data_IF_726252444812
#
_entry.id   IF_726252444812
#
_cell.length_a   1.000
_cell.length_b   1.000
_cell.length_c   1.000
_cell.angle_alpha   90.00
_cell.angle_beta   90.00
_cell.angle_gamma   90.00
#
_symmetry.space_group_name_H-M   'P 1'
#
loop_
_entity.id
_entity.type
_entity.pdbx_description
1 polymer ?
#
# COMPACT_ATOMS: atom_id res chain seq x y z
N UNK A 1 -20.07 17.11 38.24
CA UNK A 1 -20.51 17.71 37.15
C UNK A 1 -19.20 17.89 36.10
N UNK A 2 -17.69 18.64 36.29
CA UNK A 2 -17.29 18.26 35.70
C UNK A 2 -16.35 16.98 34.89
N UNK A 3 -16.15 16.00 35.58
CA UNK A 3 -15.87 15.12 35.76
C UNK A 3 -16.69 13.88 34.67
N UNK A 4 -18.08 14.37 35.10
CA UNK A 4 -18.93 13.05 34.56
C UNK A 4 -18.56 13.32 32.75
N UNK A 5 -18.88 15.19 32.29
CA UNK A 5 -18.80 15.53 31.21
C UNK A 5 -17.56 14.92 30.35
N UNK A 6 -16.71 15.10 31.06
CA UNK A 6 -14.92 14.52 30.79
C UNK A 6 -15.46 13.01 30.57
N UNK A 7 -16.25 12.33 31.12
CA UNK A 7 -16.38 10.91 30.90
C UNK A 7 -17.37 10.43 29.87
N UNK A 8 -18.03 11.56 29.67
CA UNK A 8 -19.49 11.61 28.45
C UNK A 8 -19.07 11.94 27.18
N UNK A 9 -18.12 12.94 27.47
CA UNK A 9 -17.08 13.69 25.98
C UNK A 9 -15.91 11.85 25.54
N UNK A 10 -15.39 11.76 26.70
CA UNK A 10 -14.56 10.12 26.24
C UNK A 10 -15.05 8.47 26.00
N UNK A 11 -16.62 8.84 26.65
CA UNK A 11 -17.52 7.64 25.82
C UNK A 11 -18.07 7.76 24.06
N UNK A 12 -18.40 9.32 24.10
CA UNK A 12 -19.16 9.66 22.52
C UNK A 12 -17.51 9.14 21.61
N UNK A 13 -16.44 9.88 21.72
CA UNK A 13 -15.30 9.08 20.94
C UNK A 13 -14.85 8.19 20.34
N UNK A 14 -14.97 7.19 20.99
CA UNK A 14 -14.96 5.64 20.86
C UNK A 14 -16.32 4.95 20.37
N UNK A 15 -16.55 5.22 19.10
CA UNK A 15 -17.43 4.65 18.29
C UNK A 15 -16.30 3.56 17.67
N UNK A 16 -16.08 2.26 18.69
CA UNK A 16 -15.26 1.35 18.19
C UNK A 16 -15.75 1.17 16.69
N UNK A 17 -15.18 1.45 15.67
CA UNK A 17 -15.37 0.78 14.09
C UNK A 17 -14.90 -0.79 14.36
N UNK A 18 -15.84 -1.63 14.24
CA UNK A 18 -16.14 -2.99 13.70
C UNK A 18 -15.41 -2.86 12.60
N UNK A 19 -13.85 -3.54 12.38
CA UNK A 19 -13.65 -3.79 11.42
C UNK A 19 -14.88 -4.25 9.95
N UNK A 20 -15.17 -3.32 9.28
CA UNK A 20 -16.44 -3.49 8.06
C UNK A 20 -16.16 -4.41 6.75
N UNK A 21 -14.45 -4.81 7.28
CA UNK A 21 -14.11 -5.55 5.82
C UNK A 21 -14.27 -6.84 5.99
N UNK A 22 -14.56 -7.61 5.13
CA UNK A 22 -14.08 -9.23 4.52
C UNK A 22 -12.79 -9.43 5.19
N UNK A 23 -12.28 -10.57 5.53
CA UNK A 23 -11.01 -10.88 5.34
C UNK A 23 -10.42 -11.45 4.23
N UNK A 24 -9.86 -11.00 3.79
CA UNK A 24 -8.94 -11.39 2.19
C UNK A 24 -8.04 -12.12 2.61
N UNK A 25 -8.13 -13.18 3.10
CA UNK A 25 -7.50 -14.36 2.95
C UNK A 25 -6.88 -14.64 1.07
N UNK A 26 -5.42 -14.19 1.21
CA UNK A 26 -4.37 -14.53 0.40
C UNK A 26 -3.36 -15.99 0.78
N UNK A 27 -3.51 -17.07 -0.06
CA UNK A 27 -2.66 -18.32 0.17
C UNK A 27 -1.50 -17.90 -0.50
N UNK A 28 -1.67 -17.15 -1.59
CA UNK A 28 -0.72 -17.52 -2.52
C UNK A 28 -0.16 -15.58 -3.42
N UNK A 29 0.96 -15.93 -3.47
CA UNK A 29 1.54 -14.70 -4.52
C UNK A 29 0.72 -14.20 -5.70
N UNK A 30 0.54 -12.80 -5.54
CA UNK A 30 -0.59 -12.67 -6.98
C UNK A 30 0.63 -11.84 -7.44
N UNK A 31 0.23 -12.35 -8.69
CA UNK A 31 1.44 -12.09 -9.92
C UNK A 31 1.13 -10.61 -10.70
N UNK A 32 1.98 -10.30 -11.39
CA UNK A 32 1.80 -8.75 -11.57
C UNK A 32 0.84 -7.80 -12.43
N UNK A 33 0.29 -8.77 -13.20
CA UNK A 33 -0.89 -8.68 -14.21
C UNK A 33 -2.17 -8.67 -13.39
N UNK A 34 -2.31 -8.93 -12.26
CA UNK A 34 -3.55 -8.42 -11.42
C UNK A 34 -3.20 -7.03 -10.39
N UNK A 35 -1.81 -6.37 -10.85
CA UNK A 35 -1.67 -5.07 -10.09
C UNK A 35 -2.64 -4.24 -10.98
N UNK A 36 -2.91 -3.08 -9.32
CA UNK A 36 -3.76 -1.97 -10.19
C UNK A 36 -2.73 -0.80 -10.45
N UNK A 37 -3.31 0.04 -11.39
CA UNK A 37 -2.40 0.66 -12.16
C UNK A 37 -1.41 1.67 -11.82
N UNK A 38 -2.00 1.82 -10.14
CA UNK A 38 -0.95 3.10 -9.22
C UNK A 38 0.09 2.13 -9.08
N UNK A 39 0.08 1.36 -8.73
CA UNK A 39 1.32 -0.10 -8.28
C UNK A 39 2.07 -0.70 -9.79
N UNK A 40 1.18 -0.55 -10.78
CA UNK A 40 1.97 -0.64 -12.22
C UNK A 40 2.35 0.15 -12.79
N UNK A 41 2.06 1.46 -12.41
CA UNK A 41 2.66 3.36 -12.59
C UNK A 41 3.88 3.70 -11.95
N UNK A 42 4.15 3.18 -10.65
CA UNK A 42 5.30 3.34 -9.67
C UNK A 42 6.30 2.42 -10.36
N UNK A 43 6.00 0.98 -10.40
CA UNK A 43 6.77 -0.10 -11.51
C UNK A 43 7.61 0.68 -12.47
N UNK A 44 6.99 1.67 -13.71
CA UNK A 44 7.57 2.23 -14.63
C UNK A 44 8.64 3.20 -14.09
N UNK A 45 8.65 3.92 -12.71
CA UNK A 45 9.95 4.88 -12.35
C UNK A 45 8.93 6.22 -11.86
N UNK A 46 9.70 6.59 -11.08
CA UNK A 46 8.71 7.96 -10.73
C UNK A 46 10.08 9.24 -11.16
N UNK A 47 8.76 10.41 -11.17
CA UNK A 47 10.04 11.66 -11.80
C UNK A 47 10.56 12.45 -9.92
N UNK A 48 8.98 12.15 -9.40
CA UNK A 48 8.64 12.55 -8.19
C UNK A 48 8.17 11.75 -6.99
N UNK A 49 8.70 12.06 -5.43
CA UNK A 49 7.53 11.19 -4.75
C UNK A 49 7.83 9.66 -4.38
N UNK A 50 9.55 9.59 -4.50
CA UNK A 50 9.77 8.20 -4.52
C UNK A 50 10.03 7.51 -3.20
N UNK A 51 10.37 8.47 -2.47
CA UNK A 51 10.66 7.60 -0.61
C UNK A 51 8.47 7.06 -0.49
N UNK A 52 7.81 8.25 -1.34
CA UNK A 52 6.47 8.04 -0.96
C UNK A 52 6.05 6.54 -1.90
N UNK A 53 6.52 6.42 -2.79
CA UNK A 53 6.30 5.27 -3.98
C UNK A 53 7.13 3.82 -3.15
N UNK A 54 8.56 3.90 -3.18
CA UNK A 54 8.54 2.64 -2.46
C UNK A 54 7.98 2.52 -0.92
N UNK A 55 7.49 3.26 0.02
CA UNK A 55 6.65 2.63 0.78
C UNK A 55 5.22 1.93 0.28
N UNK A 56 4.13 2.40 -0.60
CA UNK A 56 3.48 1.72 -1.26
C UNK A 56 3.82 1.56 -1.60
N UNK A 57 4.97 0.64 -2.33
CA UNK A 57 5.19 -0.20 -3.13
C UNK A 57 5.61 -1.65 -2.20
N UNK A 58 6.11 -1.60 -1.14
CA UNK A 58 6.68 -2.37 0.05
C UNK A 58 5.41 -2.29 0.35
N UNK A 59 4.45 -2.12 0.62
CA UNK A 59 3.40 -2.48 1.58
C UNK A 59 2.47 -2.94 1.14
N UNK A 60 2.05 -3.61 -0.78
CA UNK A 60 1.58 -3.64 -1.38
C UNK A 60 2.48 -5.02 -1.72
N UNK A 61 3.25 -5.00 -1.59
CA UNK A 61 4.01 -6.46 -2.48
C UNK A 61 3.96 -7.28 -1.06
N UNK A 62 4.17 -7.05 -0.12
CA UNK A 62 4.01 -7.70 1.14
C UNK A 62 2.54 -8.68 1.18
N UNK A 63 2.05 -7.49 1.26
CA UNK A 63 0.32 -7.74 1.59
C UNK A 63 -0.49 -8.76 0.20
N UNK A 64 0.35 -9.36 -1.02
CA UNK A 64 0.14 -9.57 -2.33
C UNK A 64 1.28 -10.87 -1.94
N UNK A 65 1.95 -11.10 -0.52
CA UNK A 65 2.20 -12.37 -0.53
C UNK A 65 4.00 -12.78 -1.16
N UNK A 66 4.41 -11.46 -1.73
CA UNK A 66 5.59 -11.63 -2.55
C UNK A 66 6.77 -12.00 -1.64
N UNK A 67 7.81 -12.86 -1.80
CA UNK A 67 9.04 -13.40 -1.06
C UNK A 67 9.93 -12.31 -0.58
N UNK A 68 10.43 -12.19 0.41
CA UNK A 68 11.49 -10.82 0.63
C UNK A 68 12.65 -10.93 -0.38
N UNK A 69 13.19 -11.94 -0.85
CA UNK A 69 13.96 -11.37 -2.12
C UNK A 69 13.37 -11.22 -3.48
N UNK A 70 12.85 -11.24 -3.48
CA UNK A 70 11.65 -10.80 -4.92
C UNK A 70 11.14 -9.86 -4.68
N UNK A 71 10.65 -9.04 -3.64
CA UNK A 71 10.59 -7.59 -2.94
C UNK A 71 11.89 -7.21 -3.45
N UNK A 72 12.55 -7.31 -2.71
CA UNK A 72 14.39 -6.70 -2.25
C UNK A 72 14.67 -6.62 -4.22
N UNK A 73 14.74 -7.27 -4.69
CA UNK A 73 15.24 -7.36 -6.05
C UNK A 73 14.17 -6.42 -6.80
N UNK A 74 13.46 -6.72 -6.64
CA UNK A 74 12.03 -5.82 -7.86
C UNK A 74 11.82 -4.09 -7.20
N UNK A 75 12.34 -3.58 -5.81
CA UNK A 75 12.92 -2.59 -5.31
C UNK A 75 13.61 -1.94 -6.05
N UNK A 76 15.17 -2.82 -5.92
CA UNK A 76 16.62 -2.51 -6.50
C UNK A 76 16.00 -2.39 -7.95
N UNK A 77 15.47 -3.17 -8.85
CA UNK A 77 15.09 -2.55 -10.66
C UNK A 77 14.26 -1.72 -10.86
N UNK A 78 13.42 -1.18 -9.74
CA UNK A 78 12.59 -0.06 -10.02
C UNK A 78 13.02 1.33 -9.12
N UNK A 79 14.34 0.96 -8.77
CA UNK A 79 15.08 2.32 -7.80
C UNK A 79 15.67 2.69 -9.33
N UNK A 80 16.69 1.94 -10.15
CA UNK A 80 17.46 2.25 -11.50
C UNK A 80 16.25 3.23 -12.41
N UNK A 81 14.81 2.91 -12.47
CA UNK A 81 14.05 3.44 -13.37
C UNK A 81 13.58 5.13 -13.10
N UNK A 82 13.50 5.50 -11.48
CA UNK A 82 13.26 6.31 -11.06
C UNK A 82 14.51 7.68 -11.86
N UNK A 83 14.17 8.79 -11.89
CA UNK A 83 14.83 10.09 -12.17
C UNK A 83 15.73 10.17 -11.40
N UNK A 84 15.85 9.82 -10.43
CA UNK A 84 16.83 10.42 -9.67
C UNK A 84 16.75 8.90 -8.09
N UNK A 85 17.42 7.87 -8.38
CA UNK A 85 17.28 6.83 -7.82
C UNK A 85 17.80 7.33 -6.11
N UNK A 86 17.33 6.49 -5.08
CA UNK A 86 17.16 6.59 -3.57
C UNK A 86 18.36 5.83 -3.28
N UNK A 87 19.11 5.98 -2.08
CA UNK A 87 20.37 5.57 -1.78
C UNK A 87 20.19 4.39 -1.38
N UNK A 88 20.94 3.34 -1.50
CA UNK A 88 21.12 1.96 -1.14
C UNK A 88 20.87 1.88 -0.23
N UNK A 89 21.15 2.40 0.91
CA UNK A 89 21.38 2.62 2.27
C UNK A 89 19.56 3.00 3.01
N UNK A 90 19.01 3.51 2.35
CA UNK A 90 17.75 4.23 2.56
C UNK A 90 16.88 2.59 2.26
N UNK A 91 16.74 1.98 0.83
CA UNK A 91 16.49 1.40 0.37
C UNK A 91 15.91 -0.18 1.43
N UNK A 92 17.38 -0.36 1.89
CA UNK A 92 18.02 -1.26 2.52
C UNK A 92 17.37 -1.42 4.08
N UNK A 93 17.26 -0.05 4.91
CA UNK A 93 16.72 0.20 6.30
C UNK A 93 15.19 0.47 5.80
N UNK A 94 14.46 0.80 4.68
CA UNK A 94 13.25 0.66 4.83
C UNK A 94 12.86 -0.86 4.46
N UNK A 95 13.23 -1.79 3.64
CA UNK A 95 13.17 -3.19 3.51
C UNK A 95 13.31 -3.80 5.10
N UNK A 96 14.14 -3.60 5.63
CA UNK A 96 14.73 -3.94 6.87
C UNK A 96 13.62 -3.73 8.28
N UNK A 97 12.69 -2.65 8.02
CA UNK A 97 11.88 -2.21 8.73
C UNK A 97 10.57 -3.01 8.68
N UNK A 98 10.02 -3.30 7.18
CA UNK A 98 9.21 -3.86 7.09
C UNK A 98 9.53 -5.17 6.99
N UNK A 99 10.34 -5.73 7.04
CA UNK A 99 10.41 -7.57 7.81
C UNK A 99 9.62 -8.17 9.17
N UNK A 100 10.15 -6.93 10.03
CA UNK A 100 9.53 -6.82 11.33
C UNK A 100 7.86 -6.31 11.41
N UNK A 101 7.53 -5.61 10.38
CA UNK A 101 6.77 -4.76 10.81
C UNK A 101 5.46 -4.69 8.95
N UNK A 102 4.24 -5.59 9.30
CA UNK A 102 3.64 -5.61 8.47
C UNK A 102 2.50 -4.68 8.46
N UNK A 103 2.53 -3.69 7.54
CA UNK A 103 1.45 -2.95 7.25
C UNK A 103 0.26 -3.13 6.21
N UNK A 104 -1.19 -2.63 6.03
CA UNK A 104 -2.18 -2.99 4.99
C UNK A 104 -1.50 -1.61 4.27
N UNK A 105 -1.93 -1.61 2.87
CA UNK A 105 -1.76 -1.04 2.08
C UNK A 105 -2.45 0.33 1.89
N UNK A 106 -2.25 1.19 1.74
CA UNK A 106 -3.14 3.05 2.09
C UNK A 106 -4.37 2.71 1.42
N UNK A 107 -5.63 3.08 1.50
CA UNK A 107 -6.80 2.76 0.84
C UNK A 107 -6.89 3.93 -0.31
N UNK A 108 -7.55 3.41 -1.35
CA UNK A 108 -7.20 4.31 -2.74
C UNK A 108 -7.73 6.22 -2.30
N UNK A 109 -8.37 6.36 -1.96
CA UNK A 109 -8.97 7.39 -1.50
C UNK A 109 -7.37 7.86 -0.34
N UNK A 110 -6.56 7.50 -0.30
CA UNK A 110 -5.63 8.17 0.80
C UNK A 110 -4.87 9.28 -0.31
N UNK A 111 -4.48 10.60 0.01
CA UNK A 111 -3.52 11.51 -1.15
C UNK A 111 -2.44 10.97 -1.11
N UNK A 112 -1.96 10.35 -0.94
CA UNK A 112 -0.57 9.86 -1.25
C UNK A 112 -0.39 9.60 -2.51
N UNK A 113 -1.51 8.73 -3.18
CA UNK A 113 -1.73 8.57 -4.53
C UNK A 113 -1.66 9.16 -4.93
N UNK A 114 -2.43 10.54 -5.12
CA UNK A 114 -2.70 11.65 -6.06
C UNK A 114 -1.51 12.20 -5.78
N UNK A 115 -0.79 12.35 -4.56
CA UNK A 115 0.10 13.55 -4.50
C UNK A 115 1.64 13.42 -5.20
N UNK A 116 1.85 12.30 -5.65
CA UNK A 116 2.82 11.59 -6.63
C UNK A 116 2.59 11.23 -8.35
N UNK A 117 1.31 11.68 -8.14
CA UNK A 117 0.70 11.41 -9.71
C UNK A 117 1.05 9.89 -10.38
N UNK A 118 0.60 8.92 -9.42
CA UNK A 118 0.34 7.49 -9.92
C UNK A 118 -1.03 6.99 -10.16
N UNK A 119 -1.90 7.45 -9.78
CA UNK A 119 -3.33 6.72 -9.82
C UNK A 119 -4.12 7.02 -11.49
N UNK A 120 -4.19 6.19 -12.19
CA UNK A 120 -4.53 6.32 -13.58
C UNK A 120 -5.80 4.98 -13.56
N UNK A 121 -7.18 5.36 -12.69
CA UNK A 121 -8.10 4.62 -12.34
C UNK A 121 -8.63 3.84 -13.25
N UNK A 122 -8.91 2.57 -13.65
CA UNK A 122 -9.79 1.78 -14.61
C UNK A 122 -11.57 1.43 -13.39
N UNK A 123 -12.33 0.69 -14.53
CA UNK A 123 -13.74 0.45 -14.20
C UNK A 123 -13.36 -0.80 -12.89
N UNK A 124 -12.51 -1.14 -12.71
CA UNK A 124 -12.13 -1.94 -11.39
C UNK A 124 -11.96 -0.96 -10.35
N UNK A 125 -10.89 0.01 -9.92
CA UNK A 125 -11.04 0.68 -9.06
C UNK A 125 -12.01 1.77 -8.74
N UNK A 126 -13.53 1.69 -9.51
CA UNK A 126 -14.49 2.38 -9.19
C UNK A 126 -15.45 1.80 -8.41
N UNK A 127 -15.07 0.20 -7.89
CA UNK A 127 -15.79 -0.80 -7.34
C UNK A 127 -15.25 -1.61 -6.06
N UNK A 128 -13.79 -0.92 -5.34
CA UNK A 128 -12.76 -1.28 -4.70
C UNK A 128 -12.74 0.22 -3.71
N UNK A 129 -12.47 -0.33 -2.35
CA UNK A 129 -11.83 0.94 -1.63
C UNK A 129 -10.05 0.78 -0.77
N UNK A 130 -9.48 -0.43 -1.78
CA UNK A 130 -8.14 -0.53 -1.69
C UNK A 130 -7.45 -1.31 -2.42
N UNK A 131 -6.06 -1.16 -2.59
CA UNK A 131 -5.09 -1.64 -3.85
C UNK A 131 -5.23 -2.84 -3.47
N UNK A 132 -4.91 -3.75 -2.66
CA UNK A 132 -4.78 -5.49 -2.27
C UNK A 132 -6.54 -5.83 -3.08
N UNK A 133 -7.49 -5.73 -2.29
CA UNK A 133 -8.66 -5.59 -2.79
C UNK A 133 -8.50 -5.72 -4.57
N UNK A 134 -8.07 -4.81 -4.94
CA UNK A 134 -8.12 -5.02 -6.72
C UNK A 134 -7.32 -6.09 -7.18
N UNK A 135 -5.99 -6.04 -6.44
CA UNK A 135 -5.51 -7.26 -6.68
C UNK A 135 -6.41 -8.46 -6.43
N UNK A 136 -6.85 -8.84 -5.77
CA UNK A 136 -7.90 -10.09 -5.35
C UNK A 136 -8.56 -10.15 -6.35
N UNK A 137 -9.54 -9.05 -6.42
CA UNK A 137 -10.59 -9.51 -7.28
C UNK A 137 -9.95 -9.42 -8.97
N UNK A 138 -9.05 -9.44 -9.44
CA UNK A 138 -8.20 -8.89 -10.69
C UNK A 138 -7.60 -10.83 -11.12
N UNK A 139 -7.32 -11.49 -9.63
CA UNK A 139 -6.82 -12.80 -9.91
C UNK A 139 -7.60 -13.70 -9.81
N UNK A 140 -9.37 -13.44 -9.76
CA UNK A 140 -10.29 -14.44 -9.85
C UNK A 140 -10.36 -14.15 -11.27
N UNK A 141 -10.73 -13.30 -12.44
CA UNK A 141 -10.94 -13.37 -13.40
C UNK A 141 -9.89 -13.93 -14.60
#
# INVERSE_FOLDING_TARGET
EAKELFLQAFSLDRKEQEPSGSVINIDKEIPLESFPPCIRNILNGLEDGRKRGLFLLINFLHAVKWPESKIKQTVLEWNKKNKEPLSNAYITSQLNYYKTHSYMPPNCDNPIYKNINVCTPDDTCKIIKNPLSYAVKRRRK
#
